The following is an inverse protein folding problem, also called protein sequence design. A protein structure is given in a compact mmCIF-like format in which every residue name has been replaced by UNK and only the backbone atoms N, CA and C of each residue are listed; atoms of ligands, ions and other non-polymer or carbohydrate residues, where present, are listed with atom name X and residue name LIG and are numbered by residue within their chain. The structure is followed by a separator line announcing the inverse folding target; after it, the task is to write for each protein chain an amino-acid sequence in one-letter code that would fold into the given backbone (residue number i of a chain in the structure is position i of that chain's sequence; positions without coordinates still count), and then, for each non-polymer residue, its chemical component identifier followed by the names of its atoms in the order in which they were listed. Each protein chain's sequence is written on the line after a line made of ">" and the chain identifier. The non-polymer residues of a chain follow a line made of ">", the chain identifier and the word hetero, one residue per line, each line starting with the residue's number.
data_IF_836118881986
#
_entry.id   IF_836118881986
#
_cell.length_a   1.000
_cell.length_b   1.000
_cell.length_c   1.000
_cell.angle_alpha   90.00
_cell.angle_beta   90.00
_cell.angle_gamma   90.00
#
_symmetry.space_group_name_H-M   'P 1'
#
loop_
_entity.id
_entity.type
_entity.pdbx_description
1 polymer ?
#
# COMPACT_ATOMS: atom_id res chain seq x y z
N UNK A 1 -6.87 30.27 49.10
CA UNK A 1 -6.58 31.18 48.20
C UNK A 1 -5.38 30.61 47.07
N UNK A 2 -5.46 30.53 46.26
CA UNK A 2 -5.97 30.94 44.96
C UNK A 2 -4.20 30.41 44.06
N UNK A 3 -4.11 30.10 42.86
CA UNK A 3 -5.02 29.94 41.77
C UNK A 3 -4.53 28.24 41.22
N UNK A 4 -5.36 27.60 40.52
CA UNK A 4 -5.59 26.38 39.38
C UNK A 4 -3.96 27.26 38.09
N UNK A 5 -3.49 26.33 37.67
CA UNK A 5 -2.58 26.42 35.90
C UNK A 5 -3.15 24.89 35.57
N UNK A 6 -4.29 24.86 34.88
CA UNK A 6 -4.39 23.78 34.37
C UNK A 6 -3.70 24.39 32.93
N UNK A 7 -3.01 23.90 32.47
CA UNK A 7 -2.43 24.05 30.98
C UNK A 7 -2.83 23.04 30.19
N UNK A 8 -3.54 23.34 28.84
CA UNK A 8 -4.27 22.52 28.41
C UNK A 8 -4.06 21.24 27.65
N UNK A 9 -5.09 20.55 27.45
CA UNK A 9 -5.34 19.26 26.25
C UNK A 9 -4.37 19.97 24.66
N UNK A 10 -3.53 19.22 23.92
CA UNK A 10 -3.68 18.62 23.08
C UNK A 10 -2.46 17.90 22.30
N UNK A 11 -2.77 16.88 21.99
CA UNK A 11 -2.60 15.97 20.84
C UNK A 11 -3.77 14.90 20.74
N UNK A 12 -4.62 15.00 20.34
CA UNK A 12 -5.46 15.10 19.38
C UNK A 12 -4.87 14.71 17.86
N UNK A 13 -4.17 14.21 17.14
CA UNK A 13 -4.68 13.88 15.67
C UNK A 13 -4.40 12.68 15.35
N UNK A 14 -4.86 11.70 15.37
CA UNK A 14 -5.44 10.82 14.27
C UNK A 14 -5.02 11.19 12.87
N UNK A 15 -3.63 10.90 12.80
CA UNK A 15 -3.21 10.29 11.10
C UNK A 15 -3.98 9.19 11.01
N UNK A 16 -5.48 8.73 11.31
CA UNK A 16 -6.01 8.02 10.63
C UNK A 16 -5.77 8.16 9.20
N UNK A 17 -5.39 7.59 8.18
CA UNK A 17 -5.23 7.77 6.54
C UNK A 17 -6.34 7.77 6.14
N UNK A 18 -7.19 8.83 6.05
CA UNK A 18 -8.58 8.50 5.73
C UNK A 18 -7.99 9.45 4.30
N UNK A 19 -8.70 8.32 3.26
CA UNK A 19 -8.37 8.57 1.81
C UNK A 19 -8.78 10.06 1.37
N UNK A 20 -8.29 10.78 1.15
CA UNK A 20 -8.53 12.13 0.50
C UNK A 20 -10.12 12.48 0.23
N UNK A 21 -11.12 13.11 1.17
CA UNK A 21 -12.62 13.60 0.49
C UNK A 21 -13.09 13.55 -0.78
N UNK A 22 -12.27 13.88 -1.71
CA UNK A 22 -12.38 13.65 -2.79
C UNK A 22 -12.98 12.67 -3.61
N UNK A 23 -12.12 11.60 -3.18
CA UNK A 23 -12.59 9.94 -3.44
C UNK A 23 -14.28 9.78 -2.80
N UNK A 24 -14.41 9.93 -1.57
CA UNK A 24 -15.57 9.33 -0.38
C UNK A 24 -16.33 10.29 -1.26
N UNK A 25 -16.54 11.51 -2.01
CA UNK A 25 -17.56 12.43 -2.38
C UNK A 25 -17.86 12.11 -3.79
N UNK A 26 -17.04 11.66 -4.56
CA UNK A 26 -17.26 10.87 -5.90
C UNK A 26 -18.09 9.87 -6.10
N UNK A 27 -17.45 8.84 -4.63
CA UNK A 27 -18.33 7.40 -4.31
C UNK A 27 -20.12 7.68 -4.50
N UNK A 28 -20.55 8.39 -3.89
CA UNK A 28 -21.93 8.64 -3.40
C UNK A 28 -22.97 9.69 -4.15
N UNK A 29 -21.95 10.29 -5.37
CA UNK A 29 -22.71 10.86 -6.29
C UNK A 29 -23.09 10.24 -7.47
N UNK A 30 -22.85 8.96 -7.48
CA UNK A 30 -22.90 8.56 -9.04
C UNK A 30 -22.93 6.51 -8.45
N UNK A 31 -24.50 6.64 -8.38
CA UNK A 31 -24.65 5.06 -8.00
C UNK A 31 -25.17 4.69 -10.05
N UNK A 32 -25.65 5.59 -10.72
CA UNK A 32 -26.11 5.10 -12.57
C UNK A 32 -25.10 5.61 -13.66
N UNK A 33 -24.04 6.27 -13.13
CA UNK A 33 -23.21 7.20 -14.10
C UNK A 33 -21.44 6.80 -14.16
N UNK A 34 -20.97 5.76 -13.09
CA UNK A 34 -20.17 5.24 -13.15
C UNK A 34 -19.64 4.00 -13.66
N UNK A 35 -19.80 3.53 -14.23
CA UNK A 35 -19.27 2.16 -14.58
C UNK A 35 -18.51 2.10 -15.87
N UNK A 36 -18.37 3.10 -16.44
CA UNK A 36 -18.01 3.45 -18.06
C UNK A 36 -16.62 4.35 -17.83
N UNK A 37 -16.74 5.01 -16.84
CA UNK A 37 -15.66 6.17 -16.61
C UNK A 37 -14.30 5.98 -15.68
N UNK A 38 -14.48 4.67 -14.60
CA UNK A 38 -14.16 4.83 -13.53
C UNK A 38 -12.47 3.58 -13.88
N UNK A 39 -13.34 2.38 -14.98
CA UNK A 39 -11.87 1.55 -14.98
C UNK A 39 -10.62 2.61 -16.04
N UNK A 40 -10.81 3.39 -16.72
CA UNK A 40 -9.54 4.12 -17.05
C UNK A 40 -9.11 5.19 -16.24
N UNK A 41 -9.88 5.29 -14.52
CA UNK A 41 -9.43 6.80 -13.70
C UNK A 41 -8.36 6.06 -13.21
N UNK A 42 -7.34 7.36 -13.20
CA UNK A 42 -6.23 7.66 -12.37
C UNK A 42 -6.34 7.23 -10.86
N UNK A 43 -7.82 7.22 -10.54
CA UNK A 43 -7.76 6.33 -8.88
C UNK A 43 -7.50 4.94 -8.82
N UNK A 44 -8.09 3.93 -9.91
CA UNK A 44 -7.72 3.03 -9.94
C UNK A 44 -6.28 2.26 -10.00
N UNK A 45 -5.45 2.72 -10.59
CA UNK A 45 -4.31 3.09 -10.61
C UNK A 45 -3.74 3.53 -9.82
N UNK A 46 -4.24 4.30 -8.79
CA UNK A 46 -3.44 4.60 -8.01
C UNK A 46 -3.61 3.89 -6.39
N UNK A 47 -5.15 3.34 -6.49
CA UNK A 47 -5.65 2.33 -5.32
C UNK A 47 -4.20 1.24 -5.44
N UNK A 48 -3.81 0.43 -6.77
CA UNK A 48 -3.31 -0.83 -6.87
C UNK A 48 -2.07 -0.25 -6.10
N UNK A 49 -1.68 1.19 -6.91
CA UNK A 49 0.03 1.68 -6.02
C UNK A 49 -0.54 1.59 -4.69
N UNK A 50 -0.92 2.04 -3.93
CA UNK A 50 -1.13 1.72 -2.27
C UNK A 50 -1.20 0.52 -2.10
N UNK A 51 -1.79 -0.15 -2.39
CA UNK A 51 -2.28 -1.22 -2.05
C UNK A 51 -0.81 -2.38 -1.97
N UNK A 52 -0.04 -2.03 -2.97
CA UNK A 52 0.86 -2.77 -3.56
C UNK A 52 1.76 -2.41 -2.38
N UNK A 53 2.13 -0.51 -2.35
CA UNK A 53 3.27 -0.50 -1.30
C UNK A 53 3.04 -0.80 -0.06
N UNK A 54 1.81 -0.90 0.27
CA UNK A 54 1.42 -1.71 1.42
C UNK A 54 1.47 -2.99 2.01
N UNK A 55 1.20 -4.13 0.63
CA UNK A 55 2.48 -5.56 0.68
C UNK A 55 3.72 -5.38 0.93
N UNK A 56 4.22 -4.77 0.14
CA UNK A 56 5.73 -4.24 0.50
C UNK A 56 6.34 -3.98 2.14
N UNK A 57 5.15 -3.13 2.30
CA UNK A 57 5.62 -2.55 3.89
C UNK A 57 5.51 -3.73 4.82
N UNK A 58 4.21 -4.78 4.37
CA UNK A 58 4.00 -5.96 5.63
C UNK A 58 4.72 -6.53 5.35
N UNK A 59 5.58 -7.07 4.39
CA UNK A 59 6.35 -8.10 4.20
C UNK A 59 8.01 -7.75 4.29
N UNK A 60 8.03 -6.54 4.61
CA UNK A 60 9.48 -6.21 5.19
C UNK A 60 8.83 -5.78 7.10
N UNK A 61 7.96 -5.54 7.51
CA UNK A 61 7.71 -5.88 8.82
C UNK A 61 7.39 -6.89 9.57
N UNK A 62 7.36 -7.88 8.62
CA UNK A 62 7.73 -9.32 8.87
C UNK A 62 8.77 -10.10 8.89
N UNK A 63 9.94 -9.21 8.39
CA UNK A 63 11.62 -9.20 7.71
C UNK A 63 11.39 -10.69 6.83
N UNK A 64 10.28 -10.81 5.53
CA UNK A 64 10.40 -11.98 4.87
C UNK A 64 11.44 -11.72 3.77
N UNK A 65 12.04 -12.98 3.73
CA UNK A 65 12.98 -12.26 2.73
C UNK A 65 12.88 -12.63 0.81
N UNK A 66 13.16 -11.99 0.06
CA UNK A 66 12.51 -12.24 -1.11
C UNK A 66 11.99 -14.19 -2.11
N UNK A 67 12.88 -14.76 -1.12
CA UNK A 67 12.59 -16.10 -1.54
C UNK A 67 11.60 -16.37 -1.29
N UNK A 68 11.06 -16.22 0.34
CA UNK A 68 10.04 -16.55 1.31
C UNK A 68 8.43 -15.86 0.36
N UNK A 69 8.79 -14.66 0.37
CA UNK A 69 7.90 -13.86 -0.77
C UNK A 69 7.55 -14.43 -2.08
N UNK A 70 8.48 -14.64 -2.83
CA UNK A 70 8.34 -15.77 -4.25
C UNK A 70 8.03 -17.00 -4.08
N UNK A 71 7.98 -17.97 -3.38
CA UNK A 71 7.13 -19.07 -2.28
C UNK A 71 5.58 -18.61 -2.55
N UNK A 72 5.50 -17.28 -1.36
CA UNK A 72 4.09 -16.81 -0.78
C UNK A 72 3.25 -16.48 -3.03
N UNK A 73 4.04 -15.90 -3.55
CA UNK A 73 3.14 -15.68 -4.69
C UNK A 73 3.13 -17.03 -5.39
N UNK A 74 3.54 -18.50 -5.66
CA UNK A 74 3.41 -19.33 -6.35
C UNK A 74 4.46 -19.27 -7.36
N UNK A 75 5.62 -18.10 -7.31
CA UNK A 75 6.51 -18.29 -8.52
C UNK A 75 7.64 -19.32 -8.24
N UNK A 76 7.99 -20.33 -7.31
CA UNK A 76 8.37 -21.40 -7.21
C UNK A 76 8.26 -22.31 -8.00
N UNK A 77 6.76 -22.75 -8.44
CA UNK A 77 6.30 -23.62 -9.19
C UNK A 77 6.59 -23.77 -10.62
N UNK A 78 6.49 -22.56 -10.91
CA UNK A 78 6.41 -22.06 -12.40
C UNK A 78 7.82 -22.09 -13.31
N UNK A 79 7.82 -22.87 -14.08
CA UNK A 79 9.48 -22.98 -15.18
C UNK A 79 9.98 -21.59 -15.62
N UNK A 80 8.91 -20.80 -16.12
CA UNK A 80 9.05 -19.57 -16.58
C UNK A 80 8.39 -18.35 -15.60
N UNK A 81 9.26 -18.07 -14.49
CA UNK A 81 8.55 -17.20 -13.50
C UNK A 81 8.64 -15.96 -14.20
N UNK A 82 8.93 -15.11 -14.96
CA UNK A 82 8.76 -13.96 -16.08
C UNK A 82 7.60 -13.71 -16.55
N UNK A 83 6.80 -14.70 -17.23
CA UNK A 83 5.56 -15.06 -17.51
C UNK A 83 4.35 -14.97 -16.89
N UNK A 84 4.95 -14.90 -15.28
CA UNK A 84 3.91 -15.33 -14.09
C UNK A 84 3.33 -13.88 -13.80
N UNK A 85 1.91 -13.52 -13.93
CA UNK A 85 1.33 -12.41 -13.56
C UNK A 85 2.18 -11.61 -11.65
N UNK A 86 2.40 -12.34 -11.29
CA UNK A 86 2.95 -12.26 -9.74
C UNK A 86 4.58 -11.50 -10.04
N UNK A 87 5.23 -12.04 -10.96
CA UNK A 87 6.95 -11.43 -11.18
C UNK A 87 6.91 -10.16 -10.99
N UNK A 88 6.86 -9.15 -11.52
CA UNK A 88 6.78 -7.63 -11.08
C UNK A 88 6.05 -7.25 -9.85
N UNK A 89 5.51 -7.64 -9.19
CA UNK A 89 5.23 -7.81 -7.23
C UNK A 89 6.60 -8.32 -7.03
N UNK A 90 7.24 -9.58 -7.43
CA UNK A 90 7.77 -10.14 -6.12
C UNK A 90 9.04 -9.37 -6.57
N UNK A 91 9.30 -8.72 -7.80
CA UNK A 91 10.50 -8.13 -8.30
C UNK A 91 10.62 -6.91 -7.49
N UNK A 92 9.26 -6.34 -7.91
CA UNK A 92 9.42 -4.88 -7.07
C UNK A 92 9.50 -4.80 -5.62
N UNK A 93 9.46 -5.95 -4.72
CA UNK A 93 9.35 -6.29 -3.48
C UNK A 93 11.11 -6.55 -3.10
N UNK A 94 11.61 -7.56 -3.94
CA UNK A 94 13.02 -7.69 -3.86
C UNK A 94 13.76 -6.65 -4.20
N UNK A 95 13.63 -5.70 -5.02
CA UNK A 95 14.51 -4.52 -4.92
C UNK A 95 14.10 -3.57 -3.54
N UNK A 96 13.06 -3.39 -3.35
CA UNK A 96 12.47 -2.89 -1.84
C UNK A 96 13.52 -3.52 -0.54
N UNK A 97 13.63 -4.56 -1.07
CA UNK A 97 13.88 -5.33 0.26
C UNK A 97 15.76 -5.22 -0.08
N UNK A 98 16.45 -5.20 -0.85
CA UNK A 98 17.74 -4.99 -1.23
C UNK A 98 17.73 -3.59 -0.58
N UNK A 99 17.53 -2.62 -0.84
CA UNK A 99 17.10 -0.84 -0.27
C UNK A 99 17.26 -1.04 0.76
N UNK A 100 16.43 -2.00 1.53
CA UNK A 100 16.11 -1.48 3.02
C UNK A 100 17.13 -2.17 3.68
N UNK A 101 18.00 -3.25 3.48
CA UNK A 101 19.05 -3.31 3.88
C UNK A 101 20.49 -3.39 3.29
N UNK A 102 20.35 -2.30 2.52
CA UNK A 102 21.78 -2.10 1.83
C UNK A 102 22.45 -3.31 0.87
N UNK A 103 21.77 -4.44 0.79
CA UNK A 103 22.62 -4.91 0.03
C UNK A 103 22.28 -4.96 -1.50
N UNK A 104 23.79 -4.66 -1.87
CA UNK A 104 24.52 -4.38 -2.96
C UNK A 104 24.46 -5.30 -4.14
N UNK A 105 23.59 -5.42 -4.78
CA UNK A 105 23.44 -6.76 -6.11
C UNK A 105 24.07 -6.46 -7.57
#
# INVERSE_FOLDING_TARGET
>A
MDKVDEGPSDITNSEERALPNDILNAANHAENVISTGIKESSILKWLDKISLKLKYRYWLLKKMKPEDVKNLLGLHFVSNIESHPNYHTWLGYKKAYNKRYKIVE
#
